data_IF_239193387725
#
_entry.id   IF_239193387725
#
_cell.length_a   1.000
_cell.length_b   1.000
_cell.length_c   1.000
_cell.angle_alpha   90.00
_cell.angle_beta   90.00
_cell.angle_gamma   90.00
#
_symmetry.space_group_name_H-M   'P 1'
#
loop_
_entity.id
_entity.type
_entity.pdbx_description
1 polymer ?
#
# COMPACT_ATOMS: atom_id res chain seq x y z
N UNK A 1 18.16 1.49 2.12
CA UNK A 1 17.56 0.57 3.05
C UNK A 1 16.95 1.38 4.04
N UNK A 2 15.96 1.29 3.76
CA UNK A 2 14.19 1.89 4.61
C UNK A 2 13.76 0.92 5.49
N UNK A 3 14.53 -0.42 5.65
CA UNK A 3 13.78 -1.40 6.04
C UNK A 3 12.23 -1.83 5.26
N UNK A 4 11.03 -2.16 6.17
CA UNK A 4 10.13 -2.19 5.46
C UNK A 4 8.90 -1.43 4.60
N UNK A 5 9.67 -0.47 4.54
CA UNK A 5 9.19 0.93 3.40
C UNK A 5 10.31 0.81 2.56
N UNK A 6 11.28 0.23 2.15
CA UNK A 6 12.58 0.37 1.32
C UNK A 6 12.08 0.24 -0.22
N UNK A 7 11.28 -0.72 -0.37
CA UNK A 7 10.81 -0.47 -2.00
C UNK A 7 9.58 0.50 -2.25
N UNK A 8 8.75 0.96 -1.41
CA UNK A 8 7.62 1.80 -1.63
C UNK A 8 8.97 3.40 -1.63
N UNK A 9 9.69 3.37 -0.81
CA UNK A 9 10.13 4.62 -0.82
C UNK A 9 11.44 4.89 -2.42
N UNK A 10 11.96 3.60 -2.79
CA UNK A 10 12.33 3.46 -4.23
C UNK A 10 11.26 3.83 -5.30
N UNK A 11 10.19 3.35 -5.15
CA UNK A 11 9.01 4.12 -6.52
C UNK A 11 9.13 5.33 -5.98
N UNK A 12 9.22 6.04 -4.67
CA UNK A 12 9.28 7.69 -4.99
C UNK A 12 10.31 8.48 -5.30
N UNK A 13 11.48 7.84 -4.85
CA UNK A 13 11.98 8.50 -5.68
C UNK A 13 12.30 8.06 -7.08
N UNK A 14 12.22 7.15 -7.79
CA UNK A 14 11.96 6.93 -9.29
C UNK A 14 10.68 8.33 -9.53
N UNK A 15 9.70 8.30 -9.02
CA UNK A 15 8.85 9.45 -9.01
C UNK A 15 9.44 10.24 -9.50
N UNK A 16 10.47 11.37 -8.23
CA UNK A 16 10.54 12.38 -8.38
C UNK A 16 11.88 12.15 -9.45
N UNK A 17 12.88 11.13 -9.57
CA UNK A 17 13.58 11.97 -10.73
C UNK A 17 13.29 11.76 -11.99
N UNK A 18 11.95 11.18 -12.41
CA UNK A 18 11.02 11.16 -13.55
C UNK A 18 10.35 12.70 -13.67
N UNK A 19 10.00 13.24 -12.95
CA UNK A 19 9.18 14.62 -12.89
C UNK A 19 10.22 15.81 -12.81
N UNK A 20 11.84 15.50 -11.98
CA UNK A 20 12.44 16.63 -12.26
C UNK A 20 13.41 16.09 -13.69
N UNK A 21 13.14 15.24 -14.28
CA UNK A 21 13.36 14.93 -16.16
C UNK A 21 14.92 14.67 -16.08
N UNK A 22 15.21 14.40 -14.74
CA UNK A 22 16.24 13.57 -14.56
C UNK A 22 16.77 11.93 -15.34
N UNK A 23 15.36 11.28 -15.46
CA UNK A 23 15.16 9.97 -16.35
C UNK A 23 14.19 10.39 -17.25
N UNK A 24 14.16 9.23 -18.04
CA UNK A 24 12.84 9.12 -19.37
C UNK A 24 12.08 8.13 -18.74
N UNK A 25 12.76 6.89 -18.05
CA UNK A 25 12.89 5.68 -17.46
C UNK A 25 13.08 5.40 -16.23
N UNK A 26 12.52 4.66 -15.22
CA UNK A 26 13.17 4.07 -14.00
C UNK A 26 12.55 2.67 -13.94
N UNK A 27 12.85 1.92 -13.17
CA UNK A 27 13.06 0.73 -12.83
C UNK A 27 12.83 0.87 -10.98
N UNK A 28 11.67 0.33 -10.05
CA UNK A 28 11.77 0.58 -9.24
C UNK A 28 11.37 -0.84 -8.48
N UNK A 29 12.13 -1.43 -7.54
CA UNK A 29 11.44 -2.60 -6.77
C UNK A 29 12.33 -2.75 -5.68
N UNK A 30 12.15 -4.13 -5.14
CA UNK A 30 12.43 -4.97 -3.79
C UNK A 30 12.79 -5.94 -3.96
N UNK A 31 13.83 -6.59 -2.58
CA UNK A 31 13.64 -7.87 -2.43
C UNK A 31 14.08 -8.20 -1.83
N UNK A 32 13.55 -9.34 -0.78
CA UNK A 32 14.02 -10.21 0.21
C UNK A 32 14.02 -11.65 0.58
N UNK A 33 15.06 -12.05 0.86
CA UNK A 33 15.57 -13.59 0.76
C UNK A 33 16.30 -13.65 2.54
N UNK A 34 15.63 -14.63 2.85
CA UNK A 34 15.99 -14.88 4.68
C UNK A 34 17.03 -16.43 4.34
N UNK A 35 18.66 -15.94 3.95
CA UNK A 35 19.46 -16.94 3.64
C UNK A 35 19.63 -17.50 4.75
N UNK A 36 19.90 -16.72 5.88
CA UNK A 36 20.08 -17.09 7.56
C UNK A 36 18.83 -17.36 8.66
N UNK A 37 19.12 -18.42 9.46
CA UNK A 37 18.38 -18.39 10.51
C UNK A 37 17.86 -17.67 11.49
N UNK A 38 19.58 -16.36 11.68
CA UNK A 38 19.67 -15.88 12.62
C UNK A 38 18.25 -14.12 12.54
N UNK A 39 18.30 -14.29 11.47
CA UNK A 39 17.19 -13.60 11.59
C UNK A 39 15.65 -13.48 11.90
N UNK A 40 15.70 -14.77 11.76
CA UNK A 40 14.43 -15.44 11.98
C UNK A 40 14.48 -15.46 14.04
N UNK A 41 15.83 -16.07 14.31
CA UNK A 41 15.88 -16.09 15.97
C UNK A 41 15.66 -14.36 16.30
N UNK A 42 16.32 -13.48 16.01
CA UNK A 42 16.55 -12.03 16.07
C UNK A 42 15.04 -11.84 16.23
N UNK A 43 14.05 -11.76 15.28
CA UNK A 43 12.64 -11.14 15.27
C UNK A 43 12.00 -11.85 16.30
N UNK A 44 11.96 -13.33 16.21
CA UNK A 44 10.90 -14.09 17.56
C UNK A 44 11.74 -13.67 19.21
N UNK A 45 13.16 -13.48 19.45
CA UNK A 45 13.55 -12.84 20.40
C UNK A 45 12.82 -11.64 20.16
N UNK A 46 12.52 -10.49 19.47
CA UNK A 46 11.82 -8.83 19.52
C UNK A 46 10.47 -9.50 19.53
N UNK A 47 10.16 -10.30 19.68
CA UNK A 47 8.39 -10.44 19.80
C UNK A 47 7.77 -10.03 18.29
N UNK A 48 8.23 -9.62 17.69
CA UNK A 48 7.56 -9.77 16.06
C UNK A 48 7.31 -10.60 14.98
N UNK A 49 7.49 -11.98 15.02
CA UNK A 49 7.19 -13.29 14.61
C UNK A 49 5.77 -13.78 15.49
N UNK A 50 4.77 -14.10 14.90
CA UNK A 50 3.73 -14.52 14.86
C UNK A 50 4.12 -16.02 15.53
N UNK A 51 3.90 -16.52 16.77
CA UNK A 51 3.92 -18.30 17.27
C UNK A 51 3.28 -18.76 16.74
N UNK A 52 1.81 -18.46 15.66
CA UNK A 52 0.58 -19.04 15.41
C UNK A 52 0.87 -19.60 13.91
N UNK A 53 1.75 -18.75 13.01
CA UNK A 53 2.51 -18.60 11.88
C UNK A 53 1.13 -17.87 10.70
N UNK A 54 1.02 -17.33 11.44
CA UNK A 54 -0.35 -16.18 10.75
C UNK A 54 -0.09 -15.03 10.99
N UNK A 55 -0.09 -14.12 9.86
CA UNK A 55 -0.53 -12.69 10.03
C UNK A 55 -1.68 -12.42 9.94
N UNK A 56 -2.38 -12.07 11.71
CA UNK A 56 -3.38 -11.59 11.83
C UNK A 56 -3.78 -10.29 11.31
N UNK A 57 -3.79 -9.66 10.56
CA UNK A 57 -3.20 -7.93 10.81
C UNK A 57 -4.90 -7.82 11.24
N UNK A 58 -4.69 -6.51 11.62
CA UNK A 58 -5.88 -6.14 12.06
C UNK A 58 -6.84 -6.34 13.13
N UNK A 59 -6.55 -8.25 13.26
CA UNK A 59 -7.71 -8.97 14.06
C UNK A 59 -7.53 -8.39 15.52
N UNK A 60 -8.17 -9.05 16.57
CA UNK A 60 -8.04 -9.00 18.33
C UNK A 60 -7.33 -9.90 18.15
N UNK A 61 -6.69 -11.18 17.85
CA UNK A 61 -5.57 -12.03 18.22
C UNK A 61 -4.43 -11.59 17.44
N UNK A 62 -3.96 -10.48 16.70
CA UNK A 62 -3.21 -10.44 16.76
C UNK A 62 -2.00 -10.25 17.18
N UNK A 63 -1.04 -11.44 16.63
CA UNK A 63 0.53 -11.97 17.96
C UNK A 63 1.72 -11.50 16.79
N UNK A 64 2.00 -10.95 16.43
CA UNK A 64 2.65 -10.97 15.17
C UNK A 64 2.79 -11.05 13.59
N UNK A 65 3.80 -10.90 12.95
CA UNK A 65 3.63 -11.18 11.36
C UNK A 65 4.41 -12.11 11.08
N UNK A 66 4.14 -12.68 9.41
CA UNK A 66 5.01 -14.39 9.16
C UNK A 66 6.03 -13.53 8.15
N UNK A 67 7.10 -14.24 8.38
CA UNK A 67 8.49 -13.28 7.49
C UNK A 67 8.24 -14.18 6.02
N UNK A 68 7.91 -13.45 4.74
CA UNK A 68 7.79 -14.17 3.66
C UNK A 68 8.95 -13.05 2.96
N UNK A 69 9.32 -14.06 1.25
CA UNK A 69 10.34 -14.03 0.56
C UNK A 69 9.91 -13.25 -0.55
N UNK A 70 10.34 -13.00 -1.31
CA UNK A 70 10.03 -12.38 -2.88
C UNK A 70 10.71 -11.24 -3.30
N UNK A 71 10.53 -10.96 -4.37
CA UNK A 71 11.19 -10.03 -5.38
C UNK A 71 9.76 -9.35 -6.24
N UNK A 72 9.44 -7.58 -6.34
CA UNK A 72 8.74 -7.87 -7.28
C UNK A 72 9.73 -6.46 -7.66
N UNK A 73 9.28 -5.82 -8.85
CA UNK A 73 9.89 -4.87 -9.77
C UNK A 73 9.22 -3.95 -10.71
N UNK A 74 9.06 -2.45 -10.65
CA UNK A 74 8.09 -1.77 -11.92
C UNK A 74 8.57 -0.54 -12.76
N UNK A 75 8.22 -0.86 -13.64
CA UNK A 75 8.74 -0.18 -14.87
C UNK A 75 7.55 1.23 -14.76
N UNK A 76 8.80 2.15 -14.44
CA UNK A 76 7.53 3.40 -14.12
C UNK A 76 8.14 4.84 -15.22
N UNK A 77 7.45 5.48 -15.88
CA UNK A 77 7.85 6.33 -17.08
C UNK A 77 6.71 7.82 -16.87
N UNK A 78 6.86 8.67 -17.16
CA UNK A 78 5.86 10.40 -17.46
C UNK A 78 4.92 9.53 -17.93
N UNK A 79 3.61 9.98 -17.52
CA UNK A 79 2.44 10.29 -17.91
C UNK A 79 2.46 10.48 -19.28
N UNK A 80 2.72 11.41 -19.84
CA UNK A 80 2.79 12.15 -20.85
C UNK A 80 3.14 11.38 -22.03
N UNK A 81 4.53 10.99 -21.56
CA UNK A 81 5.83 9.85 -22.59
C UNK A 81 5.13 8.61 -22.71
N UNK A 82 4.81 8.10 -21.81
CA UNK A 82 3.98 6.83 -21.94
C UNK A 82 2.54 6.87 -23.02
N UNK A 83 2.20 7.67 -22.57
CA UNK A 83 0.51 8.13 -23.52
C UNK A 83 1.27 8.56 -25.09
N UNK A 84 2.36 9.07 -25.34
CA UNK A 84 2.78 9.45 -26.28
C UNK A 84 3.88 8.26 -27.53
N UNK A 85 4.36 7.05 -26.58
CA UNK A 85 4.85 6.16 -27.13
C UNK A 85 3.76 4.96 -27.29
N UNK A 86 2.32 4.96 -26.89
CA UNK A 86 1.84 3.83 -26.66
C UNK A 86 1.80 3.27 -25.98
N UNK A 87 2.32 3.26 -24.43
CA UNK A 87 2.46 2.03 -23.38
C UNK A 87 1.78 1.45 -23.20
N UNK A 88 1.25 0.30 -22.57
CA UNK A 88 0.85 -0.33 -22.17
C UNK A 88 0.84 0.55 -20.28
N UNK A 89 -0.40 1.13 -20.12
CA UNK A 89 -0.31 1.85 -18.90
C UNK A 89 -1.52 1.06 -18.04
N UNK A 90 -1.02 0.24 -16.91
CA UNK A 90 -1.22 -0.22 -15.57
C UNK A 90 -2.04 0.27 -15.01
N UNK A 91 -1.68 1.75 -14.50
CA UNK A 91 -2.41 1.91 -13.28
C UNK A 91 -1.26 3.75 -13.46
N UNK A 92 -2.17 5.10 -13.15
CA UNK A 92 -1.23 6.03 -12.95
C UNK A 92 -0.60 6.16 -11.60
N UNK A 93 0.34 6.53 -10.97
CA UNK A 93 0.64 7.13 -9.69
C UNK A 93 0.28 8.33 -9.48
N UNK A 94 -0.37 8.90 -9.16
CA UNK A 94 -1.12 10.28 -8.68
C UNK A 94 0.08 10.99 -7.98
N UNK A 95 0.78 10.73 -6.69
CA UNK A 95 0.94 10.93 -5.94
C UNK A 95 2.08 10.08 -4.94
N UNK A 96 2.95 10.65 -4.36
CA UNK A 96 3.77 9.78 -3.48
C UNK A 96 4.45 10.55 -2.27
N UNK A 97 4.54 10.58 -1.00
CA UNK A 97 5.15 11.07 -0.27
C UNK A 97 6.10 10.17 0.98
N UNK A 98 7.01 10.25 1.70
CA UNK A 98 8.21 9.92 1.94
C UNK A 98 8.05 10.80 3.70
N UNK A 99 8.12 10.15 4.67
CA UNK A 99 8.28 11.14 6.09
C UNK A 99 9.14 10.37 6.79
N UNK A 100 9.50 10.48 8.34
CA UNK A 100 9.78 9.91 9.24
C UNK A 100 9.06 10.22 10.47
N UNK A 101 9.09 9.37 10.86
CA UNK A 101 8.05 9.10 12.46
C UNK A 101 8.59 10.23 13.61
N UNK A 102 9.65 10.69 13.09
CA UNK A 102 10.25 11.59 14.39
C UNK A 102 10.38 11.35 15.54
N UNK A 103 10.93 11.80 16.68
CA UNK A 103 11.18 11.66 17.56
C UNK A 103 9.85 10.97 18.33
N UNK A 104 10.13 9.85 18.98
CA UNK A 104 9.26 8.85 19.93
C UNK A 104 9.53 8.42 20.70
N UNK A 105 8.95 8.66 22.28
CA UNK A 105 9.70 7.88 23.59
C UNK A 105 9.88 6.15 23.36
N UNK A 106 9.55 5.96 22.43
CA UNK A 106 10.00 3.96 22.29
C UNK A 106 10.24 3.97 20.64
N UNK A 107 11.45 3.31 20.50
CA UNK A 107 12.33 3.14 19.23
C UNK A 107 11.00 2.33 18.03
N UNK A 108 10.07 1.04 18.74
CA UNK A 108 9.31 1.02 17.60
C UNK A 108 8.15 1.46 17.88
N UNK A 109 7.80 3.17 18.13
CA UNK A 109 6.93 3.30 18.28
C UNK A 109 5.89 3.87 17.17
N UNK A 110 4.92 3.56 16.98
CA UNK A 110 4.28 3.79 15.21
C UNK A 110 3.63 5.24 15.98
N UNK A 111 3.73 5.93 15.17
CA UNK A 111 3.20 7.39 15.31
C UNK A 111 1.73 7.37 14.57
N UNK A 112 0.50 7.37 15.18
CA UNK A 112 -0.63 7.85 14.36
C UNK A 112 -0.35 9.49 13.09
N UNK A 113 -0.04 10.29 14.30
CA UNK A 113 0.03 11.82 13.37
C UNK A 113 1.28 11.55 12.56
N UNK A 114 2.27 11.16 12.64
CA UNK A 114 3.33 10.83 11.15
C UNK A 114 2.67 10.23 10.16
N UNK A 115 1.62 9.03 10.34
CA UNK A 115 1.41 8.15 9.30
C UNK A 115 -0.16 9.05 8.69
N UNK A 116 -0.48 10.27 9.39
CA UNK A 116 -1.67 10.49 8.84
C UNK A 116 -0.89 11.82 7.86
N UNK A 117 -0.41 12.74 8.20
CA UNK A 117 0.53 13.56 7.80
C UNK A 117 1.14 13.09 6.55
N UNK A 118 1.88 11.90 6.44
CA UNK A 118 2.31 10.87 4.77
C UNK A 118 1.17 10.92 4.06
N UNK A 119 -0.17 10.75 4.54
CA UNK A 119 -1.11 10.30 3.36
C UNK A 119 -2.06 11.72 3.01
N UNK A 120 -1.77 12.94 4.00
CA UNK A 120 -2.21 14.36 3.55
C UNK A 120 -1.36 14.79 2.30
N UNK A 121 -0.04 14.43 2.55
CA UNK A 121 0.97 15.26 2.25
C UNK A 121 0.81 14.33 0.41
N UNK A 122 0.84 13.18 -0.01
CA UNK A 122 0.99 12.18 -1.02
C UNK A 122 -0.59 12.94 -1.72
N UNK A 123 -1.65 12.82 -1.04
CA UNK A 123 -3.15 13.10 -1.69
C UNK A 123 -2.64 14.94 -2.09
N UNK A 124 -2.35 15.64 -1.59
CA UNK A 124 -2.00 17.01 -1.79
C UNK A 124 -1.41 17.24 -2.95
N UNK A 125 0.08 16.50 -3.32
CA UNK A 125 0.91 16.01 -4.30
C UNK A 125 0.17 15.54 -5.67
N UNK A 126 -1.07 15.04 -5.04
CA UNK A 126 -1.67 14.04 -6.44
C UNK A 126 -2.99 14.44 -6.80
N UNK A 127 -3.54 15.77 -6.24
CA UNK A 127 -5.02 16.42 -6.44
C UNK A 127 -5.87 15.34 -5.93
N UNK A 128 -5.69 14.21 -5.25
CA UNK A 128 -6.16 13.62 -4.57
C UNK A 128 -7.46 13.46 -3.73
N UNK A 129 -8.60 13.95 -3.62
CA UNK A 129 -9.92 14.20 -2.93
C UNK A 129 -9.81 12.54 -1.97
N UNK A 130 -10.54 12.74 -0.47
CA UNK A 130 -10.36 12.25 0.52
C UNK A 130 -11.46 11.13 0.07
N UNK A 131 -12.76 11.13 -0.69
CA UNK A 131 -14.18 10.89 -0.60
C UNK A 131 -13.52 9.92 -2.28
N UNK A 132 -12.85 9.99 -3.34
CA UNK A 132 -12.58 9.27 -3.97
C UNK A 132 -11.85 7.93 -3.54
N UNK A 133 -11.16 8.06 -2.66
CA UNK A 133 -10.23 6.71 -2.59
C UNK A 133 -11.21 5.10 -1.79
N UNK A 134 -11.22 4.65 -2.97
CA UNK A 134 -12.08 3.23 -2.90
C UNK A 134 -11.16 1.93 -2.20
N UNK A 135 -9.62 2.19 -1.94
CA UNK A 135 -9.10 0.91 -1.95
C UNK A 135 -7.86 1.25 -1.28
N UNK A 136 -7.57 1.00 0.07
CA UNK A 136 -5.78 1.18 0.58
C UNK A 136 -5.62 -0.16 1.10
N UNK A 137 -4.36 -0.63 0.17
CA UNK A 137 -3.39 -1.56 0.52
C UNK A 137 -2.79 -0.99 1.88
N UNK A 138 -2.93 -1.33 2.86
CA UNK A 138 -2.51 -1.00 4.68
C UNK A 138 -1.61 -1.98 4.43
N UNK A 139 -0.41 -1.62 5.51
CA UNK A 139 1.04 -1.88 5.79
C UNK A 139 0.86 -2.80 6.69
N UNK A 140 -0.36 -3.26 7.58
CA UNK A 140 -0.97 -3.83 8.03
C UNK A 140 -0.50 -5.57 8.85
N UNK A 141 0.75 -5.20 9.66
CA UNK A 141 1.39 -6.31 10.21
C UNK A 141 0.86 -7.13 10.71
N UNK A 142 -0.39 -7.22 11.46
CA UNK A 142 -0.58 -8.80 12.71
C UNK A 142 -0.18 -8.22 13.83
N UNK A 143 0.09 -6.44 13.90
CA UNK A 143 0.72 -6.20 15.03
C UNK A 143 -0.38 -5.52 16.39
N UNK A 144 -0.93 -6.36 17.23
CA UNK A 144 -1.69 -5.55 18.54
C UNK A 144 -1.73 -4.31 18.76
N UNK A 145 -0.82 -3.61 18.56
CA UNK A 145 -0.46 -2.31 19.05
C UNK A 145 -0.63 -1.40 17.62
N UNK A 146 0.37 -2.02 17.05
CA UNK A 146 0.36 -0.90 15.49
C UNK A 146 -0.49 -1.07 14.65
N UNK A 147 -1.55 -2.13 14.40
CA UNK A 147 -2.37 -2.18 13.66
C UNK A 147 -3.97 -1.15 13.74
N UNK A 148 -4.04 -1.50 15.15
CA UNK A 148 -4.99 0.17 15.44
C UNK A 148 -4.19 0.94 15.05
N UNK A 149 -3.22 1.67 15.10
CA UNK A 149 -2.86 2.98 15.12
C UNK A 149 -2.84 3.25 13.69
N UNK A 150 -2.52 2.27 12.88
CA UNK A 150 -2.79 2.35 11.50
C UNK A 150 -4.76 2.63 11.26
N UNK A 151 -5.16 1.99 11.86
CA UNK A 151 -6.75 2.48 11.43
C UNK A 151 -6.93 3.39 11.62
N UNK A 152 -6.64 3.73 12.97
CA UNK A 152 -7.27 5.10 13.26
C UNK A 152 -6.29 6.42 12.36
N UNK A 153 -4.95 6.30 11.90
CA UNK A 153 -4.94 7.09 10.77
C UNK A 153 -5.44 6.86 9.81
N UNK A 154 -5.81 6.01 8.72
CA UNK A 154 -6.39 5.62 8.29
C UNK A 154 -8.03 6.47 8.03
N UNK A 155 -8.53 6.25 9.51
CA UNK A 155 -9.77 6.63 9.68
C UNK A 155 -10.04 8.20 9.85
N UNK A 156 -9.11 8.80 10.33
CA UNK A 156 -8.87 10.26 10.47
C UNK A 156 -8.58 10.99 9.03
N UNK A 157 -8.35 10.30 8.28
CA UNK A 157 -7.72 11.19 7.27
C UNK A 157 -8.88 11.07 5.82
N UNK A 158 -9.50 9.57 5.54
CA UNK A 158 -10.30 8.96 4.49
C UNK A 158 -11.26 8.38 5.29
N UNK A 159 -11.72 8.06 6.26
CA UNK A 159 -13.03 7.78 7.38
C UNK A 159 -14.48 8.96 7.27
N UNK A 160 -13.71 10.09 6.97
CA UNK A 160 -15.11 11.08 7.20
C UNK A 160 -16.12 11.41 5.86
N UNK A 161 -17.17 11.67 6.28
CA UNK A 161 -18.11 11.63 5.19
C UNK A 161 -19.68 10.40 5.66
N UNK A 162 -20.44 10.55 5.37
CA UNK A 162 -22.31 10.18 5.42
C UNK A 162 -21.84 8.66 4.77
N UNK A 163 -21.42 7.97 5.43
CA UNK A 163 -21.31 6.12 4.87
C UNK A 163 -22.45 6.39 3.84
N UNK A 164 -23.99 6.50 3.87
CA UNK A 164 -25.25 6.52 2.95
C UNK A 164 -25.12 7.14 1.76
N UNK A 165 -24.10 7.63 1.45
CA UNK A 165 -23.77 9.27 0.85
C UNK A 165 -22.22 9.10 -0.08
N UNK A 166 -21.02 7.89 0.14
CA UNK A 166 -19.91 7.61 -0.22
C UNK A 166 -20.34 6.29 -0.21
N UNK A 167 -19.06 6.09 -1.71
CA UNK A 167 -19.14 4.35 -1.37
C UNK A 167 -18.15 3.79 -0.52
N UNK A 168 -17.96 3.03 -0.20
CA UNK A 168 -17.22 2.28 1.16
C UNK A 168 -15.23 2.40 0.45
N UNK A 169 -14.67 2.45 1.66
CA UNK A 169 -13.14 2.55 1.36
C UNK A 169 -12.94 1.12 1.59
N UNK A 170 -12.53 -0.05 0.94
CA UNK A 170 -11.85 -0.85 1.36
C UNK A 170 -10.66 -1.07 2.13
N UNK A 171 -10.00 -1.61 2.81
CA UNK A 171 -8.74 -1.86 3.89
C UNK A 171 -8.39 -3.20 3.17
N UNK A 172 -7.00 -3.85 3.05
CA UNK A 172 -6.32 -5.22 3.07
C UNK A 172 -5.48 -4.73 3.16
N UNK A 173 -4.70 -6.28 3.77
CA UNK A 173 -3.06 -5.98 3.43
C UNK A 173 -2.36 -7.33 2.63
N UNK A 174 -1.65 -7.08 1.91
CA UNK A 174 -1.13 -8.29 0.80
C UNK A 174 -0.41 -9.10 1.99
N UNK A 175 0.06 -8.95 2.88
CA UNK A 175 0.88 -10.03 4.42
C UNK A 175 -0.22 -11.08 4.38
N UNK A 176 -1.35 -10.45 4.61
CA UNK A 176 -2.29 -11.94 4.94
C UNK A 176 -2.35 -12.84 3.60
N UNK A 177 -1.60 -12.90 2.59
CA UNK A 177 -1.54 -13.88 1.76
C UNK A 177 -0.34 -14.23 1.80
N UNK A 178 0.71 -13.80 1.74
CA UNK A 178 2.36 -13.74 1.42
C UNK A 178 3.28 -13.54 2.69
N UNK A 179 2.60 -13.05 3.49
CA UNK A 179 3.73 -12.93 4.39
C UNK A 179 4.05 -11.32 4.27
N UNK A 180 5.03 -10.99 5.52
CA UNK A 180 5.65 -9.80 5.05
C UNK A 180 7.25 -10.10 4.59
N UNK A 181 7.34 -9.26 3.30
CA UNK A 181 8.41 -9.64 2.77
C UNK A 181 9.22 -8.36 2.71
N UNK A 182 9.20 -7.67 4.26
CA UNK A 182 10.10 -6.51 4.58
C UNK A 182 10.61 -5.73 3.71
N UNK A 183 11.87 -5.96 2.86
CA UNK A 183 11.82 -4.57 1.70
C UNK A 183 11.64 -4.87 0.89
N UNK A 184 10.44 -5.94 0.27
CA UNK A 184 9.91 -6.07 -0.51
C UNK A 184 8.49 -5.62 -0.33
N UNK A 185 8.03 -5.06 0.97
CA UNK A 185 6.83 -5.47 1.78
C UNK A 185 6.31 -4.42 0.35
N UNK A 186 6.41 -3.23 0.32
CA UNK A 186 5.84 -2.17 -0.32
C UNK A 186 5.54 -2.36 -1.84
N UNK A 187 6.05 -3.05 -2.62
CA UNK A 187 6.12 -3.18 -3.94
C UNK A 187 5.00 -4.65 -3.86
N UNK A 188 5.27 -5.54 -3.49
CA UNK A 188 4.05 -6.21 -3.42
C UNK A 188 2.46 -5.69 -3.25
N UNK A 189 2.60 -4.83 -1.91
CA UNK A 189 1.42 -3.95 -1.88
C UNK A 189 1.07 -3.20 -2.99
N UNK A 190 2.31 -2.56 -3.85
CA UNK A 190 1.95 -1.54 -4.86
C UNK A 190 1.28 -2.45 -5.76
N UNK A 191 1.48 -3.36 -6.22
CA UNK A 191 1.32 -4.37 -7.57
C UNK A 191 -0.10 -5.33 -6.97
N UNK A 192 0.06 -5.36 -6.41
CA UNK A 192 -1.36 -5.93 -5.24
C UNK A 192 -2.79 -4.83 -5.43
N UNK A 193 -2.52 -3.83 -5.47
CA UNK A 193 -3.38 -2.72 -5.58
C UNK A 193 -3.11 -2.18 -7.38
N UNK A 194 -2.21 -2.46 -8.20
CA UNK A 194 -2.65 -2.43 -9.22
C UNK A 194 -3.05 -3.23 -10.24
N UNK A 195 -3.10 -4.93 -9.81
CA UNK A 195 -4.02 -6.07 -9.98
C UNK A 195 -5.32 -5.66 -9.91
N UNK A 196 -5.47 -5.09 -8.58
CA UNK A 196 -7.11 -4.94 -8.29
C UNK A 196 -7.88 -3.99 -8.86
N UNK A 197 -6.77 -3.02 -9.43
CA UNK A 197 -7.88 -2.45 -10.28
C UNK A 197 -7.56 -2.54 -11.39
N UNK A 198 -6.96 -3.38 -12.23
CA UNK A 198 -6.88 -4.49 -13.43
C UNK A 198 -8.42 -5.24 -13.40
N UNK A 199 -8.06 -5.76 -12.63
CA UNK A 199 -9.15 -7.24 -12.36
C UNK A 199 -10.55 -6.49 -11.76
N UNK A 200 -10.60 -5.47 -11.59
CA UNK A 200 -11.84 -4.52 -11.35
C UNK A 200 -12.54 -5.37 -10.06
N UNK A 201 -11.20 -5.71 -9.05
CA UNK A 201 -11.98 -6.64 -7.58
C UNK A 201 -10.72 -6.26 -6.92
N UNK A 202 -11.23 -5.85 -5.67
CA UNK A 202 -10.52 -6.06 -4.43
C UNK A 202 -10.14 -7.38 -3.75
N UNK A 203 -9.30 -8.08 -3.97
CA UNK A 203 -9.07 -9.49 -2.97
C UNK A 203 -9.48 -9.46 -1.69
N UNK A 204 -10.15 -10.34 -1.11
CA UNK A 204 -10.13 -10.86 0.49
C UNK A 204 -8.98 -10.59 1.23
N UNK A 205 -8.85 -9.78 2.41
CA UNK A 205 -8.47 -9.97 3.32
C UNK A 205 -8.23 -11.14 4.51
N UNK A 206 -7.66 -11.77 4.49
CA UNK A 206 -7.10 -13.45 5.17
C UNK A 206 -7.08 -13.12 7.28
N UNK A 207 -7.14 -14.47 7.63
CA UNK A 207 -7.19 -14.00 8.79
C UNK A 207 -7.70 -13.13 10.09
N UNK A 208 -8.98 -12.59 9.52
CA UNK A 208 -9.48 -11.86 10.19
C UNK A 208 -10.95 -12.75 10.82
N UNK A 209 -10.98 -12.79 12.11
CA UNK A 209 -12.53 -13.41 12.87
C UNK A 209 -13.19 -12.14 13.59
N UNK A 210 -12.73 -11.16 14.18
CA UNK A 210 -12.77 -10.38 14.81
C UNK A 210 -11.82 -8.91 14.85
N UNK A 211 -12.38 -7.66 14.99
CA UNK A 211 -11.72 -6.51 14.63
C UNK A 211 -11.06 -6.70 16.00
N UNK A 212 -9.75 -5.71 15.80
CA UNK A 212 -9.01 -5.20 17.28
C UNK A 212 -9.80 -4.13 18.13
N UNK A 213 -10.28 -4.68 19.81
CA UNK A 213 -11.00 -3.46 20.00
C UNK A 213 -10.65 -2.44 20.00
N UNK A 214 -9.43 -2.32 19.99
CA UNK A 214 -9.04 -0.76 20.40
C UNK A 214 -9.15 0.11 18.75
N UNK A 215 -9.87 -0.45 18.03
CA UNK A 215 -10.45 0.68 16.70
C UNK A 215 -11.39 -0.46 16.36
N UNK A 216 -12.94 1.39 16.35
CA UNK A 216 -13.92 1.03 15.56
C UNK A 216 -13.74 1.73 14.27
N UNK A 217 -14.35 0.82 13.37
CA UNK A 217 -14.36 1.51 11.92
C UNK A 217 -16.36 1.92 12.02
N UNK A 218 -17.31 1.99 13.13
CA UNK A 218 -18.28 2.52 12.62
C UNK A 218 -18.63 4.16 12.67
N UNK A 219 -19.54 3.95 11.81
CA UNK A 219 -19.45 5.85 11.55
C UNK A 219 -18.41 6.79 10.20
N UNK A 220 -18.07 4.78 9.82
CA UNK A 220 -16.90 6.01 8.89
C UNK A 220 -17.31 5.26 7.48
N UNK A 221 -16.38 5.63 6.27
CA UNK A 221 -17.37 4.47 4.72
C UNK A 221 -15.80 3.40 5.13
N UNK A 222 -15.03 3.35 6.06
CA UNK A 222 -14.11 2.38 6.05
C UNK A 222 -14.49 0.84 5.97
N UNK A 223 -14.11 -0.63 5.60
CA UNK A 223 -14.41 -1.67 5.90
C UNK A 223 -13.43 -2.52 5.95
N UNK A 224 -13.04 -3.54 6.55
CA UNK A 224 -11.80 -4.29 6.03
C UNK A 224 -12.53 -5.22 4.74
N UNK A 225 -11.97 -5.59 3.67
CA UNK A 225 -12.64 -6.39 2.89
C UNK A 225 -12.30 -8.36 3.07
N UNK A 226 -13.40 -8.56 4.04
CA UNK A 226 -13.20 -9.78 4.24
C UNK A 226 -13.57 -10.94 3.35
N UNK A 227 -14.13 -10.37 2.33
CA UNK A 227 -14.65 -11.52 0.80
C UNK A 227 -14.13 -10.20 -0.08
N UNK A 228 -14.20 -11.29 -1.47
CA UNK A 228 -13.58 -10.56 -2.47
C UNK A 228 -14.49 -9.22 -2.76
N UNK A 229 -14.39 -8.18 -3.33
CA UNK A 229 -15.03 -6.65 -3.17
C UNK A 229 -14.89 -6.65 -5.00
N UNK A 230 -15.99 -6.32 -5.60
CA UNK A 230 -16.43 -6.07 -6.68
C UNK A 230 -15.76 -4.33 -6.93
N UNK A 231 -15.00 -4.49 -8.09
CA UNK A 231 -14.52 -2.84 -8.32
C UNK A 231 -14.33 -2.41 -9.60
N UNK A 232 -15.63 -2.42 -10.20
CA UNK A 232 -15.82 -1.69 -11.36
C UNK A 232 -14.95 -0.46 -12.34
N UNK A 233 -15.32 -0.62 -13.18
CA UNK A 233 -14.78 1.20 -13.59
C UNK A 233 -16.27 1.89 -13.57
N UNK A 234 -16.53 3.27 -13.08
CA UNK A 234 -17.87 3.44 -13.20
C UNK A 234 -17.83 4.75 -13.78
N UNK A 235 -17.17 5.26 -14.42
CA UNK A 235 -17.31 6.87 -15.15
C UNK A 235 -15.77 7.48 -14.54
N UNK A 236 -15.85 7.45 -13.18
CA UNK A 236 -15.30 8.31 -11.91
C UNK A 236 -13.76 7.57 -11.63
N UNK A 237 -13.13 7.99 -12.02
CA UNK A 237 -11.81 7.49 -11.90
C UNK A 237 -11.34 6.66 -10.10
N UNK A 238 -11.12 5.48 -10.16
CA UNK A 238 -10.75 4.92 -8.95
C UNK A 238 -9.62 5.28 -8.01
N UNK A 239 -9.34 5.25 -7.15
CA UNK A 239 -8.01 5.71 -6.57
C UNK A 239 -7.84 4.57 -4.95
N UNK A 240 -6.39 3.99 -5.33
CA UNK A 240 -6.00 3.05 -4.52
C UNK A 240 -4.94 4.10 -3.66
N UNK A 241 -4.89 3.76 -2.11
CA UNK A 241 -3.98 3.83 -1.51
C UNK A 241 -2.62 3.15 -1.33
N UNK A 242 -1.61 3.04 -1.08
CA UNK A 242 -0.81 1.85 -0.23
C UNK A 242 0.24 2.70 0.35
N UNK A 243 0.42 1.83 1.71
CA UNK A 243 1.54 2.37 2.35
C UNK A 243 2.22 1.32 2.94
N UNK A 244 3.34 1.63 3.14
CA UNK A 244 4.71 1.05 3.54
C UNK A 244 5.51 1.69 4.98
N UNK A 245 5.59 1.34 6.12
CA UNK A 245 5.97 1.53 7.33
C UNK A 245 7.37 0.94 7.94
N UNK A 246 8.31 1.45 7.68
CA UNK A 246 9.65 1.02 8.27
C UNK A 246 9.84 0.86 9.32
N UNK A 247 10.72 0.12 10.02
CA UNK A 247 10.96 -0.66 11.34
C UNK A 247 12.11 0.84 12.37
N UNK A 248 12.90 1.37 11.25
CA UNK A 248 13.45 2.65 11.22
C UNK A 248 12.80 4.08 11.34
N UNK A 249 11.41 3.80 10.86
CA UNK A 249 10.56 5.22 11.56
C UNK A 249 10.61 5.95 10.30
N UNK A 250 11.04 5.33 8.72
CA UNK A 250 11.03 5.50 7.60
C UNK A 250 9.52 5.55 7.10
N UNK A 251 8.74 6.15 6.78
CA UNK A 251 7.33 5.84 6.30
C UNK A 251 7.08 6.12 4.76
N UNK A 252 6.44 5.11 4.13
CA UNK A 252 6.11 5.50 2.42
C UNK A 252 4.59 5.55 2.48
N UNK A 253 4.11 6.50 1.42
CA UNK A 253 3.01 5.99 1.11
C UNK A 253 2.54 6.80 -0.63
N UNK A 254 1.88 6.00 -1.28
CA UNK A 254 1.56 6.00 -3.02
C UNK A 254 -0.49 6.04 -3.02
N UNK A 255 -0.55 7.34 -3.84
CA UNK A 255 -1.51 6.89 -4.32
C UNK A 255 -1.84 6.49 -5.81
N UNK A 256 -2.32 5.42 -6.57
CA UNK A 256 -2.04 5.09 -7.33
C UNK A 256 -3.94 5.30 -8.03
N UNK A 257 -4.06 5.38 -9.15
CA UNK A 257 -5.53 5.78 -9.94
C UNK A 257 -5.32 4.99 -11.57
N UNK A 258 -6.49 4.66 -11.62
CA UNK A 258 -6.60 3.67 -12.99
C UNK A 258 -5.83 4.34 -14.41
N UNK A 259 -5.53 3.56 -14.86
CA UNK A 259 -5.17 3.39 -16.09
C UNK A 259 -5.63 4.60 -17.05
N UNK A 260 -6.01 5.50 -18.30
CA UNK A 260 -6.66 5.82 -19.28
C UNK A 260 -7.20 4.69 -20.03
N UNK A 261 -8.65 4.97 -20.34
CA UNK A 261 -9.05 4.10 -21.32
C UNK A 261 -8.40 3.66 -22.36
N UNK A 262 -7.96 2.52 -22.73
CA UNK A 262 -7.07 2.02 -23.75
C UNK A 262 -7.42 2.47 -25.10
N UNK A 263 -6.34 3.75 -25.33
CA UNK A 263 -6.77 3.74 -27.04
C UNK A 263 -6.72 2.68 -27.91
N UNK A 264 -7.59 2.45 -28.46
CA UNK A 264 -7.43 1.81 -30.01
C UNK A 264 -6.02 1.62 -31.02
N UNK A 265 -5.18 0.50 -30.47
CA UNK A 265 -3.89 0.95 -31.53
C UNK A 265 -4.41 0.38 -32.92
N UNK A 266 -4.17 1.36 -33.66
CA UNK A 266 -3.99 1.02 -35.18
C UNK A 266 -2.79 -0.13 -35.19
N UNK A 267 -3.95 -0.87 -36.04
CA UNK A 267 -3.42 -2.55 -36.11
C UNK A 267 -2.43 -2.88 -35.80
N UNK A 268 -1.84 -3.70 -35.23
CA UNK A 268 -0.50 -4.53 -35.52
C UNK A 268 0.22 -4.42 -36.74
N UNK A 269 1.09 -3.31 -37.18
CA UNK A 269 1.59 -3.70 -38.38
C UNK A 269 2.54 -5.14 -38.22
N UNK A 270 2.37 -5.65 -39.06
CA UNK A 270 3.32 -7.06 -39.30
C UNK A 270 4.19 -7.05 -39.25
N UNK A 271 5.35 -6.83 -38.49
CA UNK A 271 7.05 -7.14 -38.22
C UNK A 271 7.56 -8.45 -39.40
N UNK A 272 8.01 -8.03 -40.30
CA UNK A 272 8.41 -9.09 -40.99
C UNK A 272 9.52 -10.40 -40.21
#
# INVERSE_FOLDING_TARGET
>A
DTACSSSLVSVHMACQSLRAGESDLAVAGGVNLNLFPEEFISRSLAGMVSPTGRCRAFDAKADGYVIGEGCGAVILKRHSDALRSGDNILAVIKGSAVNNKGHSYKRTGYTGQSQQALRKKARKEGGAEPGNAGYVAANGTGSYLGDPIELKAIKNVLGQGNPSERSTCWISSVKTNIGHLEGAAGIASLIKAVLALQHEGIPRHLHINELNPQVSLDDSRLAIAVERQPWPRSGKSRLAGVSAFGLGGANAHVILEDAPSPVPRPGKVDRP
#
